data_IF_720333338588
#
_entry.id   IF_720333338588
#
_cell.length_a   1.000
_cell.length_b   1.000
_cell.length_c   1.000
_cell.angle_alpha   90.00
_cell.angle_beta   90.00
_cell.angle_gamma   90.00
#
_symmetry.space_group_name_H-M   'P 1'
#
loop_
_entity.id
_entity.type
_entity.pdbx_description
1 polymer ?
#
# COMPACT_ATOMS: atom_id res chain seq x y z
N UNK A 1 -0.78 42.28 7.15
CA UNK A 1 -0.25 42.00 5.99
C UNK A 1 -0.23 40.95 5.78
N UNK A 2 -0.36 40.21 4.53
CA UNK A 2 -0.17 38.98 4.05
C UNK A 2 0.79 39.18 3.09
N UNK A 3 1.89 38.29 3.25
CA UNK A 3 3.27 38.03 2.56
C UNK A 3 3.08 37.34 1.63
N UNK A 4 3.07 37.71 0.15
CA UNK A 4 2.99 36.92 -0.73
C UNK A 4 4.32 36.37 -1.28
N UNK A 5 4.43 34.55 -0.73
CA UNK A 5 5.31 33.65 -1.04
C UNK A 5 5.24 33.49 -2.59
N UNK A 6 6.29 34.23 -3.47
CA UNK A 6 6.21 33.88 -5.16
C UNK A 6 7.20 32.26 -4.83
N UNK A 7 6.52 31.13 -5.68
CA UNK A 7 7.11 30.13 -5.62
C UNK A 7 7.95 29.88 -6.38
N UNK A 8 8.99 29.52 -6.47
CA UNK A 8 10.05 29.75 -7.60
C UNK A 8 9.68 28.56 -8.09
N UNK A 9 10.34 28.57 -9.55
CA UNK A 9 9.97 26.88 -10.45
C UNK A 9 10.85 25.64 -9.86
N UNK A 10 11.99 26.32 -9.24
CA UNK A 10 12.85 25.24 -7.97
C UNK A 10 11.54 24.43 -6.87
N UNK A 11 11.33 25.33 -6.18
CA UNK A 11 10.04 24.96 -5.18
C UNK A 11 8.59 24.56 -6.08
N UNK A 12 8.28 24.91 -7.09
CA UNK A 12 7.48 23.97 -7.57
C UNK A 12 7.77 22.29 -8.11
N UNK A 13 8.98 22.54 -8.79
CA UNK A 13 9.58 21.19 -8.95
C UNK A 13 9.79 19.92 -7.50
N UNK A 14 10.58 20.57 -6.29
CA UNK A 14 10.46 20.50 -5.45
C UNK A 14 9.07 19.50 -4.38
N UNK A 15 8.40 20.55 -4.79
CA UNK A 15 6.84 20.42 -4.31
C UNK A 15 6.33 18.58 -5.47
N UNK A 16 6.31 19.03 -6.21
CA UNK A 16 6.48 17.44 -6.93
C UNK A 16 6.93 16.45 -6.84
N UNK A 17 8.60 16.36 -6.88
CA UNK A 17 9.49 15.33 -6.60
C UNK A 17 9.02 15.00 -4.90
N UNK A 18 8.72 15.51 -3.78
CA UNK A 18 8.32 15.33 -2.91
C UNK A 18 6.84 14.14 -2.54
N UNK A 19 5.84 14.45 -3.97
CA UNK A 19 5.12 13.62 -3.61
C UNK A 19 5.53 12.14 -4.54
N UNK A 20 6.15 12.75 -5.91
CA UNK A 20 6.10 11.83 -6.91
C UNK A 20 7.35 10.69 -6.18
N UNK A 21 8.34 10.72 -5.46
CA UNK A 21 9.43 9.97 -5.23
C UNK A 21 8.84 8.96 -4.40
N UNK A 22 8.16 9.33 -2.75
CA UNK A 22 7.15 8.22 -2.13
C UNK A 22 6.44 7.22 -3.02
N UNK A 23 5.63 8.11 -4.09
CA UNK A 23 4.66 7.67 -4.58
C UNK A 23 5.58 6.24 -5.65
N UNK A 24 6.52 6.96 -6.31
CA UNK A 24 6.82 5.88 -6.85
C UNK A 24 7.56 4.59 -6.53
N UNK A 25 7.99 4.72 -4.96
CA UNK A 25 8.19 3.98 -4.39
C UNK A 25 7.24 3.25 -3.80
N UNK A 26 6.04 3.72 -3.20
CA UNK A 26 5.21 3.01 -2.93
C UNK A 26 4.44 1.63 -4.28
N UNK A 27 4.86 2.22 -5.83
CA UNK A 27 4.27 1.75 -6.85
C UNK A 27 5.49 0.55 -7.36
N UNK A 28 6.67 0.90 -6.80
CA UNK A 28 7.80 -0.20 -7.02
C UNK A 28 7.87 -1.33 -6.04
N UNK A 29 7.17 -1.30 -4.80
CA UNK A 29 7.23 -2.33 -4.02
C UNK A 29 6.03 -2.90 -4.15
N UNK A 30 4.74 -2.20 -4.72
CA UNK A 30 3.70 -3.11 -5.01
C UNK A 30 4.11 -3.98 -6.25
N UNK A 31 5.22 -3.94 -7.15
CA UNK A 31 5.27 -4.66 -8.00
C UNK A 31 5.90 -5.91 -7.81
N UNK A 32 6.63 -6.49 -6.54
CA UNK A 32 7.40 -6.57 -5.69
C UNK A 32 6.84 -7.58 -5.12
N UNK A 33 5.93 -7.13 -4.54
CA UNK A 33 4.58 -8.08 -3.27
C UNK A 33 5.43 -7.59 -2.22
N UNK A 34 6.75 -6.61 -1.67
CA UNK A 34 6.67 -6.66 -0.45
C UNK A 34 5.91 -5.30 0.05
N UNK A 35 5.50 -5.41 1.21
CA UNK A 35 4.85 -4.56 1.98
C UNK A 35 5.73 -3.54 2.23
N UNK A 36 5.21 -1.86 1.57
CA UNK A 36 5.80 -0.71 1.44
C UNK A 36 6.26 -0.39 2.77
N UNK A 37 4.88 -0.79 3.73
CA UNK A 37 4.55 0.08 5.27
C UNK A 37 5.78 -0.48 6.23
N UNK A 38 5.72 -1.92 5.61
CA UNK A 38 6.63 -2.70 6.46
C UNK A 38 7.77 -2.46 6.31
N UNK A 39 8.46 -2.43 5.16
CA UNK A 39 9.60 -1.47 4.38
C UNK A 39 10.27 -0.47 5.41
N UNK A 40 8.91 0.75 5.27
CA UNK A 40 9.07 2.02 6.05
C UNK A 40 9.44 1.88 7.78
N UNK A 41 8.62 0.86 7.97
CA UNK A 41 8.99 0.52 9.95
C UNK A 41 10.35 0.36 9.67
N UNK A 42 10.94 -1.13 9.45
CA UNK A 42 12.38 -1.58 9.33
C UNK A 42 13.35 -0.12 8.83
N UNK A 43 12.94 0.83 8.14
CA UNK A 43 13.34 2.15 7.59
C UNK A 43 13.76 3.28 8.92
N UNK A 44 12.43 3.11 9.60
CA UNK A 44 12.16 3.98 10.47
C UNK A 44 13.19 3.40 12.19
N UNK A 45 13.83 2.21 11.86
CA UNK A 45 14.03 1.79 13.05
C UNK A 45 13.30 1.06 14.28
N UNK A 46 12.08 0.80 13.90
CA UNK A 46 10.62 0.16 14.63
C UNK A 46 11.35 -0.89 14.91
N UNK A 47 11.89 -1.81 13.87
CA UNK A 47 12.20 -3.38 14.28
C UNK A 47 13.92 -3.59 14.76
N UNK A 48 14.31 -3.14 15.84
CA UNK A 48 15.88 -3.43 16.50
C UNK A 48 15.32 -4.84 16.98
N UNK A 49 15.06 -6.17 15.92
CA UNK A 49 15.14 -7.92 15.91
C UNK A 49 14.82 -8.42 14.59
N UNK A 50 15.11 -7.79 13.00
CA UNK A 50 14.83 -8.93 12.26
C UNK A 50 15.91 -8.24 11.29
N UNK A 51 17.86 -9.11 11.38
CA UNK A 51 18.56 -8.84 10.64
C UNK A 51 18.33 -8.88 8.99
N UNK A 52 18.31 -7.99 8.43
CA UNK A 52 19.15 -8.33 6.70
C UNK A 52 17.95 -8.71 5.47
N UNK A 53 17.96 -8.34 4.94
CA UNK A 53 18.19 -7.61 3.21
C UNK A 53 18.68 -9.22 2.89
N UNK A 54 17.91 -9.74 1.84
CA UNK A 54 18.34 -11.15 0.98
C UNK A 54 18.83 -9.95 -0.05
N UNK A 55 20.31 -9.82 -0.08
CA UNK A 55 20.85 -9.52 -1.24
C UNK A 55 21.72 -11.24 -1.99
N UNK A 56 21.28 -11.03 -3.22
CA UNK A 56 21.59 -12.32 -4.03
C UNK A 56 23.42 -12.96 -3.91
N UNK A 57 23.46 -13.91 -3.22
CA UNK A 57 24.40 -14.96 -3.28
C UNK A 57 25.58 -14.49 -4.01
N UNK A 58 26.60 -15.21 -3.59
CA UNK A 58 27.36 -16.79 -4.04
C UNK A 58 28.38 -16.92 -2.51
N UNK A 59 27.74 -18.31 -2.34
CA UNK A 59 28.92 -18.74 -0.82
C UNK A 59 30.38 -19.00 -1.25
N UNK A 60 31.41 -19.21 -0.03
CA UNK A 60 31.58 -20.22 0.24
C UNK A 60 31.83 -20.80 2.09
N UNK A 61 32.15 -21.96 2.16
CA UNK A 61 31.51 -23.19 3.10
C UNK A 61 32.01 -22.75 4.89
N UNK A 62 31.04 -23.43 5.42
CA UNK A 62 31.05 -24.28 6.48
C UNK A 62 31.89 -24.18 7.53
N UNK A 63 31.60 -23.84 8.64
CA UNK A 63 32.11 -23.55 9.91
C UNK A 63 31.13 -23.87 11.05
N UNK A 64 31.61 -25.11 11.48
CA UNK A 64 30.71 -25.49 12.65
C UNK A 64 30.92 -24.12 14.15
N UNK A 65 29.60 -23.88 14.42
CA UNK A 65 29.35 -23.25 16.06
C UNK A 65 28.68 -23.19 16.49
N UNK A 66 28.68 -23.96 17.46
CA UNK A 66 28.03 -24.42 18.76
C UNK A 66 26.69 -23.95 19.06
N UNK A 67 26.08 -24.91 19.58
CA UNK A 67 24.32 -24.48 20.24
C UNK A 67 24.56 -23.87 21.12
N UNK A 68 24.00 -22.44 20.91
CA UNK A 68 23.61 -21.48 21.72
C UNK A 68 22.26 -21.95 22.61
N UNK A 69 21.81 -22.10 23.79
CA UNK A 69 20.49 -22.38 23.90
C UNK A 69 19.55 -20.97 23.31
N UNK A 70 19.16 -20.80 23.32
CA UNK A 70 18.29 -19.08 22.92
C UNK A 70 16.97 -19.30 23.56
N UNK A 71 16.59 -18.27 24.20
CA UNK A 71 15.37 -18.33 25.52
C UNK A 71 14.14 -18.97 24.53
N UNK A 72 13.33 -19.67 25.20
CA UNK A 72 12.19 -20.26 24.95
C UNK A 72 11.52 -19.37 23.99
N UNK A 73 11.31 -19.81 22.73
CA UNK A 73 10.23 -19.17 21.38
C UNK A 73 9.05 -19.08 22.32
N UNK A 74 8.48 -17.68 22.26
CA UNK A 74 7.48 -17.95 23.04
C UNK A 74 6.37 -18.24 22.24
N UNK A 75 5.34 -19.60 23.02
CA UNK A 75 4.35 -19.97 22.33
C UNK A 75 3.62 -19.17 22.02
N UNK A 76 3.67 -19.63 20.64
CA UNK A 76 3.02 -19.40 19.77
C UNK A 76 1.26 -19.32 19.81
N UNK A 77 0.19 -18.56 20.18
CA UNK A 77 -0.76 -18.70 20.77
C UNK A 77 -1.60 -19.15 19.20
N UNK A 78 -1.54 -19.99 19.21
CA UNK A 78 -2.92 -20.47 17.97
C UNK A 78 -3.60 -19.77 17.94
N UNK A 79 -4.83 -20.02 19.23
CA UNK A 79 -5.58 -19.22 19.23
C UNK A 79 -6.40 -17.79 19.18
N UNK A 80 -4.90 -16.99 19.35
CA UNK A 80 -5.09 -15.45 19.43
C UNK A 80 -4.61 -15.16 17.70
N UNK A 81 -4.28 -16.61 17.28
CA UNK A 81 -3.93 -15.61 15.21
C UNK A 81 -5.31 -16.57 14.56
N UNK A 82 -5.97 -17.58 15.06
CA UNK A 82 -7.40 -17.86 14.96
C UNK A 82 -8.47 -16.61 14.94
N UNK A 83 -8.68 -16.08 15.50
CA UNK A 83 -9.26 -14.61 16.04
C UNK A 83 -9.00 -13.75 15.20
N UNK A 84 -7.55 -13.37 15.17
CA UNK A 84 -6.99 -12.30 13.89
C UNK A 84 -7.45 -12.83 12.83
N UNK A 85 -7.09 -14.09 12.26
CA UNK A 85 -7.54 -14.54 10.73
C UNK A 85 -9.07 -14.00 10.41
N UNK A 86 -10.30 -14.96 11.85
CA UNK A 86 -11.33 -14.33 11.60
C UNK A 86 -12.14 -12.66 11.36
N UNK A 87 -11.19 -11.99 12.19
CA UNK A 87 -11.45 -10.57 12.53
C UNK A 87 -10.95 -9.96 10.92
N UNK A 88 -9.64 -10.33 10.30
CA UNK A 88 -9.73 -10.17 8.82
C UNK A 88 -10.45 -10.54 7.43
N UNK A 89 -10.97 -11.83 7.54
CA UNK A 89 -11.35 -12.54 7.01
C UNK A 89 -12.72 -11.88 7.00
N UNK A 90 -13.41 -10.95 7.90
CA UNK A 90 -14.84 -10.27 7.89
C UNK A 90 -14.20 -9.18 7.88
N UNK A 91 -13.34 -8.05 7.61
CA UNK A 91 -13.48 -6.86 7.26
C UNK A 91 -12.53 -7.06 5.56
N UNK A 92 -12.51 -7.94 5.21
CA UNK A 92 -12.07 -8.81 3.58
C UNK A 92 -13.20 -8.66 2.77
N UNK A 93 -14.46 -9.66 3.62
CA UNK A 93 -15.40 -9.53 3.54
C UNK A 93 -16.61 -7.97 2.94
N UNK A 94 -16.37 -7.13 4.34
CA UNK A 94 -17.00 -6.05 4.36
C UNK A 94 -16.66 -4.89 3.04
N UNK A 95 -15.09 -5.40 3.05
CA UNK A 95 -14.49 -4.42 2.08
C UNK A 95 -15.05 -4.79 0.80
N UNK A 96 -15.07 -5.87 0.32
CA UNK A 96 -15.63 -6.55 -0.95
C UNK A 96 -17.13 -5.91 -1.18
N UNK A 97 -17.95 -6.20 -0.29
CA UNK A 97 -19.48 -5.69 -0.02
C UNK A 97 -19.65 -4.46 -0.54
N UNK A 98 -18.61 -3.14 -0.25
CA UNK A 98 -18.71 -1.92 -0.26
C UNK A 98 -18.11 -1.84 -1.31
N UNK A 99 -17.04 -2.32 -2.33
CA UNK A 99 -16.64 -2.22 -3.81
C UNK A 99 -17.38 -2.52 -4.57
N UNK A 100 -18.57 -3.71 -4.44
CA UNK A 100 -20.00 -4.22 -4.93
C UNK A 100 -20.64 -3.13 -5.14
N UNK A 101 -21.26 -2.76 -4.18
CA UNK A 101 -21.96 -1.02 -3.96
C UNK A 101 -21.20 -0.01 -4.68
N UNK A 102 -20.26 0.36 -4.50
CA UNK A 102 -19.57 1.37 -5.43
C UNK A 102 -19.87 1.01 -6.44
N UNK A 103 -19.25 -0.18 -7.16
CA UNK A 103 -19.05 -0.91 -8.27
C UNK A 103 -20.58 -0.73 -9.63
N UNK A 104 -21.96 -0.91 -8.44
CA UNK A 104 -22.97 -0.76 -8.98
C UNK A 104 -23.87 0.72 -9.05
N UNK A 105 -22.99 1.71 -8.41
CA UNK A 105 -23.85 3.02 -8.27
C UNK A 105 -22.88 3.81 -9.63
N UNK A 106 -21.49 3.31 -9.52
CA UNK A 106 -20.89 3.68 -11.03
C UNK A 106 -21.20 3.35 -12.35
N UNK A 107 -21.85 2.02 -12.29
CA UNK A 107 -22.01 1.37 -13.73
C UNK A 107 -23.66 2.52 -13.77
N UNK A 108 -24.73 2.82 -12.96
CA UNK A 108 -25.70 3.67 -12.52
C UNK A 108 -25.49 5.05 -13.09
N UNK A 109 -24.35 5.57 -12.52
CA UNK A 109 -24.47 6.84 -12.83
C UNK A 109 -23.60 6.87 -14.49
N UNK A 110 -23.08 6.02 -15.21
CA UNK A 110 -22.60 5.89 -16.30
C UNK A 110 -23.85 5.73 -17.37
N UNK A 111 -24.91 5.18 -16.73
CA UNK A 111 -25.87 5.20 -17.55
C UNK A 111 -26.62 6.15 -17.86
N UNK A 112 -27.39 6.95 -16.90
CA UNK A 112 -27.46 8.34 -16.32
C UNK A 112 -26.90 9.12 -17.69
N UNK A 113 -25.48 9.30 -17.64
CA UNK A 113 -24.70 10.13 -17.99
C UNK A 113 -24.84 9.78 -19.54
N UNK A 114 -24.99 8.87 -20.28
CA UNK A 114 -24.94 8.36 -21.97
C UNK A 114 -26.51 8.77 -21.87
N UNK A 115 -27.64 8.38 -20.80
CA UNK A 115 -28.72 8.85 -21.55
C UNK A 115 -28.59 10.20 -21.68
N UNK A 116 -28.36 10.83 -20.78
CA UNK A 116 -28.60 12.42 -20.69
C UNK A 116 -27.16 13.43 -21.87
N UNK A 117 -26.66 12.40 -22.82
CA UNK A 117 -25.95 12.46 -23.58
C UNK A 117 -26.30 12.66 -24.59
N UNK A 118 -27.54 11.25 -25.05
CA UNK A 118 -28.46 11.25 -26.30
C UNK A 118 -29.57 12.34 -26.06
N UNK A 119 -30.22 12.49 -25.23
CA UNK A 119 -31.13 13.84 -24.96
C UNK A 119 -30.41 14.82 -25.33
N UNK A 120 -29.33 15.10 -25.05
CA UNK A 120 -28.29 16.34 -25.92
C UNK A 120 -28.41 16.30 -27.19
N UNK A 121 -28.10 15.78 -27.53
CA UNK A 121 -27.62 15.06 -28.96
C UNK A 121 -28.95 15.24 -30.06
N UNK A 122 -30.04 14.76 -29.65
CA UNK A 122 -31.39 15.01 -30.10
C UNK A 122 -31.81 16.38 -30.17
N UNK A 123 -31.92 17.17 -28.95
CA UNK A 123 -31.78 18.60 -28.85
C UNK A 123 -31.39 19.28 -29.79
N UNK A 124 -29.74 18.80 -30.37
CA UNK A 124 -28.69 19.82 -31.06
C UNK A 124 -29.17 19.33 -33.16
N UNK A 125 -30.04 18.71 -32.92
CA UNK A 125 -29.96 17.97 -34.09
C UNK A 125 -31.62 17.45 -34.70
N UNK A 126 -32.54 18.76 -33.70
CA UNK A 126 -33.78 18.84 -34.44
C UNK A 126 -33.57 20.57 -34.18
#
# INVERSE_FOLDING_TARGET
>A
MARRIRLTVFARLLLVLLILVPAAWFGAAWLNEEDPIDSLRRWLGQDEAVVMVEQDQPTPPAEEAVPQPGPAAPAIDVDSLQRANAALQKTIEELRDELRFKSRLVDELRHEVDSLKKRIWQLENE
#
